data_IF_197606545802
#
_entry.id   IF_197606545802
#
_cell.length_a   1.000
_cell.length_b   1.000
_cell.length_c   1.000
_cell.angle_alpha   90.00
_cell.angle_beta   90.00
_cell.angle_gamma   90.00
#
_symmetry.space_group_name_H-M   'P 1'
#
loop_
_entity.id
_entity.type
_entity.pdbx_description
1 polymer ?
#
# COMPACT_ATOMS: atom_id res chain seq x y z
N UNK A 1 6.01 3.28 6.08
CA UNK A 1 7.14 4.22 6.75
C UNK A 1 6.75 5.77 7.31
N UNK A 2 6.93 6.19 8.46
CA UNK A 2 6.46 7.40 9.24
C UNK A 2 8.13 7.95 10.12
N UNK A 3 7.98 9.16 10.12
CA UNK A 3 9.02 9.48 11.49
C UNK A 3 8.62 10.91 12.46
N UNK A 4 9.94 11.64 12.25
CA UNK A 4 9.71 12.97 13.52
C UNK A 4 11.21 13.47 12.38
N UNK A 5 10.75 15.05 12.17
CA UNK A 5 12.09 15.82 11.90
C UNK A 5 12.15 17.10 12.22
N UNK A 6 13.06 17.58 12.31
CA UNK A 6 13.25 19.26 12.90
C UNK A 6 14.24 19.99 11.29
N UNK A 7 13.74 21.17 11.59
CA UNK A 7 14.61 22.15 10.81
C UNK A 7 15.41 23.27 11.41
N UNK A 8 16.28 23.86 11.01
CA UNK A 8 17.14 24.94 11.91
C UNK A 8 16.57 26.03 11.25
N UNK A 9 15.59 25.95 10.45
CA UNK A 9 15.20 27.45 9.49
C UNK A 9 13.68 26.78 9.27
N UNK A 10 12.81 26.81 10.28
CA UNK A 10 11.05 26.80 10.07
C UNK A 10 11.32 24.88 9.91
N UNK A 11 10.10 24.18 9.51
CA UNK A 11 9.55 23.26 9.32
C UNK A 11 10.67 22.19 7.95
N UNK A 12 10.82 21.11 8.81
CA UNK A 12 11.77 20.11 7.50
C UNK A 12 10.91 19.98 6.38
N UNK A 13 11.66 19.71 5.02
CA UNK A 13 11.37 20.13 4.27
C UNK A 13 12.33 18.80 3.13
N UNK A 14 11.14 17.93 2.23
CA UNK A 14 12.48 17.28 1.31
C UNK A 14 12.83 17.76 0.59
N UNK A 15 14.00 17.87 0.03
CA UNK A 15 14.85 18.17 -0.67
C UNK A 15 14.99 17.63 -1.94
N UNK A 16 15.37 18.04 -3.37
CA UNK A 16 15.22 17.82 -4.87
C UNK A 16 14.95 16.31 -4.63
N UNK A 17 13.40 16.10 -4.28
CA UNK A 17 12.57 14.89 -4.55
C UNK A 17 12.70 14.27 -5.48
N UNK A 18 13.15 13.03 -5.80
CA UNK A 18 13.62 12.30 -7.17
C UNK A 18 14.79 11.90 -7.40
N UNK A 19 15.70 13.09 -7.10
CA UNK A 19 16.99 13.61 -7.23
C UNK A 19 17.79 13.11 -6.51
N UNK A 20 17.77 12.94 -5.44
CA UNK A 20 18.19 12.61 -3.94
C UNK A 20 18.28 11.54 -3.26
N UNK A 21 19.22 10.61 -2.64
CA UNK A 21 18.60 9.24 -2.00
C UNK A 21 17.87 9.82 -0.78
N UNK A 22 17.14 8.78 -0.27
CA UNK A 22 16.09 9.08 0.78
C UNK A 22 16.03 8.66 2.12
N UNK A 23 17.36 8.69 2.16
CA UNK A 23 17.45 8.58 3.94
C UNK A 23 17.39 9.72 4.35
N UNK A 24 17.05 10.40 5.37
CA UNK A 24 16.76 11.33 5.79
C UNK A 24 16.42 12.44 5.15
N UNK A 25 15.92 12.21 3.74
CA UNK A 25 15.32 13.08 2.66
C UNK A 25 13.52 13.28 2.87
N UNK A 26 12.79 12.30 3.54
CA UNK A 26 11.15 12.09 3.47
C UNK A 26 10.73 13.03 4.77
N UNK A 27 9.74 13.53 4.20
CA UNK A 27 9.19 14.39 5.66
C UNK A 27 7.71 14.17 5.24
N UNK A 28 7.64 12.70 4.63
CA UNK A 28 5.75 12.05 5.08
C UNK A 28 5.71 10.95 4.97
N UNK A 29 4.21 10.59 5.64
CA UNK A 29 4.42 9.28 6.32
C UNK A 29 3.68 8.28 5.00
N UNK A 30 4.19 6.86 4.93
CA UNK A 30 3.36 6.21 3.72
C UNK A 30 3.15 5.21 4.01
N UNK A 31 2.07 4.25 3.75
CA UNK A 31 1.60 3.20 4.37
C UNK A 31 1.14 1.97 3.57
N UNK A 32 1.24 0.56 3.59
CA UNK A 32 0.64 -0.08 2.96
C UNK A 32 -0.05 -1.24 3.89
N UNK A 33 -1.55 -1.20 3.83
CA UNK A 33 -2.10 -1.81 5.07
C UNK A 33 -2.52 -3.13 3.93
N UNK A 34 -2.44 -4.67 4.26
CA UNK A 34 -2.81 -5.65 3.53
C UNK A 34 -3.33 -6.59 4.20
N UNK A 35 -4.71 -6.68 3.97
CA UNK A 35 -5.36 -7.85 4.05
C UNK A 35 -5.39 -9.15 3.79
N UNK A 36 -5.13 -10.28 4.07
CA UNK A 36 -5.24 -11.77 3.29
C UNK A 36 -6.21 -12.00 4.04
N UNK A 37 -7.46 -12.55 3.90
CA UNK A 37 -8.27 -14.08 4.42
C UNK A 37 -8.71 -15.14 3.46
N UNK A 38 -8.35 -16.11 3.66
CA UNK A 38 -8.80 -17.27 3.50
C UNK A 38 -10.35 -17.26 3.85
N UNK A 39 -10.87 -17.64 2.49
CA UNK A 39 -12.41 -17.88 2.66
C UNK A 39 -13.17 -18.73 1.62
N UNK A 40 -11.84 -19.36 1.21
CA UNK A 40 -12.27 -21.03 0.59
C UNK A 40 -10.94 -21.90 0.85
N UNK A 41 -11.75 -23.45 1.49
CA UNK A 41 -10.75 -24.12 1.55
C UNK A 41 -11.37 -25.86 1.56
N UNK A 42 -11.47 -26.36 0.50
CA UNK A 42 -11.85 -27.93 0.32
C UNK A 42 -11.89 -28.59 -0.89
N UNK A 43 -11.16 -29.63 -0.98
CA UNK A 43 -10.46 -30.39 -2.10
C UNK A 43 -9.28 -30.05 -2.95
N UNK A 44 -8.15 -29.79 -2.11
CA UNK A 44 -7.45 -29.22 -2.86
C UNK A 44 -7.13 -28.03 -3.70
N UNK A 45 -8.60 -27.26 -3.40
CA UNK A 45 -8.84 -26.01 -3.81
C UNK A 45 -8.70 -24.73 -2.95
N UNK A 46 -7.87 -23.59 -2.94
CA UNK A 46 -7.93 -22.79 -1.90
C UNK A 46 -8.66 -21.35 -2.54
N UNK A 47 -9.36 -20.65 -1.97
CA UNK A 47 -9.54 -18.93 -2.57
C UNK A 47 -8.95 -18.05 -1.59
N UNK A 48 -8.27 -16.61 -1.66
CA UNK A 48 -7.99 -15.92 -0.67
C UNK A 48 -8.76 -14.43 -1.08
N UNK A 49 -9.55 -13.37 -0.43
CA UNK A 49 -9.40 -12.35 -0.64
C UNK A 49 -8.22 -11.87 -0.01
N UNK A 50 -8.12 -10.75 -1.00
CA UNK A 50 -6.94 -9.96 -0.51
C UNK A 50 -7.50 -8.06 -0.88
N UNK A 51 -6.87 -7.62 0.00
CA UNK A 51 -7.65 -5.84 -0.22
C UNK A 51 -6.43 -5.51 0.63
N UNK A 52 -5.86 -4.18 -0.39
CA UNK A 52 -4.03 -3.69 -0.07
C UNK A 52 -4.99 -2.23 0.10
N UNK A 53 -5.17 -1.67 1.36
CA UNK A 53 -4.67 0.13 1.15
C UNK A 53 -3.55 0.87 1.09
N UNK A 54 -2.75 1.35 0.23
CA UNK A 54 -2.02 2.50 0.30
C UNK A 54 -2.59 3.93 0.49
N UNK A 55 -1.84 4.32 0.88
CA UNK A 55 -2.11 6.01 1.56
C UNK A 55 -0.86 6.89 1.83
N UNK A 56 -0.76 7.99 2.31
CA UNK A 56 -0.10 9.02 2.78
C UNK A 56 -0.77 9.87 3.87
N UNK A 57 -0.03 10.12 4.84
CA UNK A 57 -0.18 11.11 5.93
C UNK A 57 0.62 11.73 6.43
N UNK A 58 0.07 13.04 6.64
CA UNK A 58 1.30 14.19 6.84
C UNK A 58 1.15 14.07 7.88
N UNK A 59 2.73 14.18 8.12
CA UNK A 59 3.29 14.04 10.14
C UNK A 59 3.44 15.70 10.55
N UNK A 60 2.68 16.59 10.14
CA UNK A 60 2.71 17.93 10.45
C UNK A 60 2.00 18.31 11.31
N UNK A 61 0.57 17.33 11.56
CA UNK A 61 -0.71 17.66 12.16
C UNK A 61 -1.22 16.15 12.86
N UNK A 62 -1.67 16.40 14.17
CA UNK A 62 -1.80 15.47 15.17
C UNK A 62 -3.20 14.74 14.71
N UNK A 63 -4.17 15.44 14.08
CA UNK A 63 -5.29 14.93 13.43
C UNK A 63 -5.28 15.78 12.16
N UNK A 64 -5.03 14.15 11.23
CA UNK A 64 -5.33 13.98 10.35
C UNK A 64 -6.49 12.94 9.32
N UNK A 65 -6.89 13.57 8.57
CA UNK A 65 -8.58 13.07 7.99
C UNK A 65 -8.00 12.03 6.66
N UNK A 66 -8.74 11.23 6.57
CA UNK A 66 -8.23 10.92 4.72
C UNK A 66 -9.52 11.32 3.97
N UNK A 67 -9.23 11.77 2.83
CA UNK A 67 -10.12 12.32 1.43
C UNK A 67 -10.81 13.50 1.84
N UNK A 68 -9.87 14.80 2.44
CA UNK A 68 -10.32 15.88 1.93
C UNK A 68 -9.21 16.29 1.00
N UNK A 69 -9.69 17.18 0.24
CA UNK A 69 -9.01 17.58 -1.10
C UNK A 69 -7.95 18.75 -0.95
N UNK A 70 -8.12 19.10 0.54
CA UNK A 70 -7.29 19.98 0.63
C UNK A 70 -5.95 19.96 1.21
N UNK A 71 -5.91 18.44 2.08
CA UNK A 71 -4.93 18.29 2.68
C UNK A 71 -3.96 16.69 1.86
N UNK A 72 -2.74 16.35 2.63
CA UNK A 72 -2.03 15.59 1.87
C UNK A 72 -2.33 13.99 1.99
N UNK A 73 -3.42 13.93 3.06
CA UNK A 73 -3.66 12.77 3.89
C UNK A 73 -4.73 11.86 2.49
N UNK A 74 -3.89 10.92 2.12
CA UNK A 74 -4.82 10.37 0.96
C UNK A 74 -4.75 8.55 1.51
N UNK A 75 -5.81 7.96 1.57
CA UNK A 75 -6.36 6.47 1.55
C UNK A 75 -6.30 6.04 0.08
N UNK A 76 -6.29 5.03 -0.40
CA UNK A 76 -6.82 4.41 -1.67
C UNK A 76 -6.71 2.84 -1.77
N UNK A 77 -7.60 2.38 -2.65
CA UNK A 77 -7.08 0.90 -2.73
C UNK A 77 -6.76 0.84 -3.72
N UNK A 78 -5.53 0.04 -3.65
CA UNK A 78 -4.38 -0.69 -4.49
C UNK A 78 -4.59 -1.62 -4.90
N UNK A 79 -4.91 -2.96 -3.84
CA UNK A 79 -5.78 -4.11 -4.30
C UNK A 79 -6.89 -4.29 -4.13
N UNK A 80 -7.84 -4.75 -5.03
CA UNK A 80 -9.18 -5.76 -4.55
C UNK A 80 -9.22 -7.08 -5.30
N UNK A 81 -8.89 -8.03 -4.96
CA UNK A 81 -8.60 -9.40 -5.94
C UNK A 81 -8.74 -10.30 -5.48
N UNK A 82 -9.40 -11.14 -5.81
CA UNK A 82 -9.76 -12.83 -4.97
C UNK A 82 -8.14 -13.60 -6.01
N UNK A 83 -7.42 -14.48 -5.10
CA UNK A 83 -6.20 -15.52 -5.35
C UNK A 83 -6.53 -16.62 -5.34
N UNK A 84 -6.56 -17.99 -6.10
CA UNK A 84 -6.94 -18.89 -6.32
C UNK A 84 -6.12 -20.38 -6.50
N UNK A 85 -6.02 -21.37 -5.95
CA UNK A 85 -5.33 -22.11 -6.27
C UNK A 85 -6.01 -23.52 -6.53
N UNK A 86 -5.72 -24.77 -7.36
CA UNK A 86 -6.22 -25.74 -7.42
C UNK A 86 -7.35 -25.94 -8.13
N UNK A 87 -8.03 -24.30 -8.96
CA UNK A 87 -8.92 -24.32 -9.83
C UNK A 87 -8.93 -24.52 -11.21
N UNK A 88 -7.69 -24.41 -11.73
CA UNK A 88 -7.06 -24.57 -12.86
C UNK A 88 -6.72 -26.19 -13.50
N UNK A 89 -8.07 -27.22 -14.02
CA UNK A 89 -7.57 -28.59 -13.64
C UNK A 89 -6.47 -29.15 -14.48
N UNK A 90 -5.58 -28.57 -15.47
CA UNK A 90 -4.65 -28.46 -16.16
C UNK A 90 -3.23 -28.66 -15.73
N UNK A 91 -3.18 -27.08 -14.37
CA UNK A 91 -2.14 -26.41 -14.04
C UNK A 91 -2.90 -26.35 -12.41
N UNK A 92 -3.48 -27.93 -11.25
CA UNK A 92 -3.38 -27.53 -10.06
C UNK A 92 -2.51 -26.19 -9.09
N UNK A 93 -1.50 -26.41 -9.30
CA UNK A 93 -0.20 -25.32 -8.73
C UNK A 93 -0.13 -24.39 -9.00
N UNK A 94 -0.86 -24.04 -10.20
CA UNK A 94 -1.09 -22.55 -10.55
C UNK A 94 -2.05 -21.15 -9.80
N UNK A 95 -1.33 -20.27 -9.56
CA UNK A 95 -1.89 -19.50 -8.94
C UNK A 95 -2.76 -18.64 -9.75
N UNK A 96 -4.32 -18.75 -9.90
CA UNK A 96 -5.00 -17.73 -10.72
C UNK A 96 -6.03 -16.58 -10.04
N UNK A 97 -5.50 -15.29 -10.29
CA UNK A 97 -6.34 -14.17 -10.12
C UNK A 97 -7.68 -13.36 -10.43
N UNK A 98 -8.00 -12.86 -9.51
CA UNK A 98 -9.26 -11.74 -10.71
C UNK A 98 -9.45 -10.61 -9.81
N UNK A 99 -9.42 -9.32 -10.47
CA UNK A 99 -9.49 -8.40 -9.25
C UNK A 99 -8.75 -7.08 -9.81
N UNK A 100 -9.02 -6.21 -9.04
CA UNK A 100 -7.69 -5.05 -9.24
C UNK A 100 -6.60 -5.64 -8.28
N UNK A 101 -5.67 -5.59 -9.07
CA UNK A 101 -4.15 -5.93 -8.24
C UNK A 101 -3.22 -5.10 -9.44
N UNK A 102 -1.93 -4.51 -8.20
CA UNK A 102 -1.58 -3.39 -8.68
C UNK A 102 -0.21 -4.48 -8.88
N UNK A 103 0.33 -4.04 -10.31
CA UNK A 103 1.75 -4.52 -10.88
C UNK A 103 2.80 -4.08 -10.15
N UNK A 104 3.85 -4.95 -9.71
CA UNK A 104 5.03 -4.62 -8.68
C UNK A 104 5.19 -3.30 -10.03
N UNK A 105 5.93 -1.92 -9.08
CA UNK A 105 6.81 -1.30 -9.68
C UNK A 105 8.28 -1.05 -8.96
N UNK A 106 9.09 -1.40 -10.16
CA UNK A 106 10.24 -1.13 -9.57
C UNK A 106 10.86 0.01 -10.16
N UNK A 107 11.29 0.34 -8.86
CA UNK A 107 11.83 2.38 -8.67
C UNK A 107 13.32 1.95 -8.78
#
# INVERSE_FOLDING_TARGET
RSGWGTGNHGSPQTYAAGSLGRFGNEMSGWFDLTLNQRVYNQDGKTANAVVTYDGNVGEQYNDAWFGDSANENIMQFSDIYLTTRGFLPFAPEADFWVGKHKLPQYE
#
